data_IF_071848038094
#
_entry.id   IF_071848038094
#
_cell.length_a   1.000
_cell.length_b   1.000
_cell.length_c   1.000
_cell.angle_alpha   90.00
_cell.angle_beta   90.00
_cell.angle_gamma   90.00
#
_symmetry.space_group_name_H-M   'P 1'
#
loop_
_entity.id
_entity.type
_entity.pdbx_description
1 polymer ?
#
# COMPACT_ATOMS: atom_id res chain seq x y z
N UNK A 1 10.41 17.39 29.61
CA UNK A 1 10.05 16.88 28.08
C UNK A 1 9.54 17.35 26.98
N UNK A 2 8.38 18.21 27.53
CA UNK A 2 6.97 18.93 27.29
C UNK A 2 7.92 19.81 26.86
N UNK A 3 8.36 21.14 27.51
CA UNK A 3 8.90 22.06 26.95
C UNK A 3 9.74 21.89 25.49
N UNK A 4 10.40 20.83 25.60
CA UNK A 4 12.06 20.75 24.88
C UNK A 4 10.74 19.94 23.34
N UNK A 5 9.78 19.07 23.12
CA UNK A 5 8.78 18.88 22.43
C UNK A 5 7.75 20.09 21.58
N UNK A 6 7.78 21.17 22.50
CA UNK A 6 6.78 22.61 22.04
C UNK A 6 7.77 23.11 21.35
N UNK A 7 9.12 23.15 21.83
CA UNK A 7 10.38 24.18 21.29
C UNK A 7 10.31 23.25 19.98
N UNK A 8 10.33 22.04 19.99
CA UNK A 8 10.58 21.47 18.59
C UNK A 8 9.70 21.64 17.40
N UNK A 9 8.16 21.33 18.27
CA UNK A 9 7.17 21.55 16.93
C UNK A 9 7.42 23.02 16.64
N UNK A 10 7.60 24.29 17.72
CA UNK A 10 7.50 25.20 17.04
C UNK A 10 9.13 25.84 16.15
N UNK A 11 10.25 24.51 16.08
CA UNK A 11 10.64 24.55 14.93
C UNK A 11 10.72 24.21 13.72
N UNK A 12 9.64 22.90 13.93
CA UNK A 12 9.66 22.49 12.56
C UNK A 12 8.50 22.64 12.11
N UNK A 13 7.68 24.13 12.47
CA UNK A 13 6.47 25.11 11.95
C UNK A 13 7.52 26.11 11.19
N UNK A 14 8.37 26.92 12.02
CA UNK A 14 9.32 27.29 11.46
C UNK A 14 9.99 26.87 9.94
N UNK A 15 10.88 25.73 10.03
CA UNK A 15 11.14 25.48 8.87
C UNK A 15 10.63 25.14 7.92
N UNK A 16 9.10 24.49 8.34
CA UNK A 16 8.59 24.62 7.08
C UNK A 16 7.75 26.35 6.56
N UNK A 17 7.55 27.17 7.60
CA UNK A 17 7.43 28.81 6.76
C UNK A 17 8.60 29.02 6.43
N UNK A 18 9.55 28.90 6.69
CA UNK A 18 10.56 30.15 6.36
C UNK A 18 11.78 29.31 5.22
N UNK A 19 11.73 28.07 5.20
CA UNK A 19 12.40 27.34 4.63
C UNK A 19 11.97 26.81 3.00
N UNK A 20 10.47 26.98 2.97
CA UNK A 20 9.93 26.60 1.54
C UNK A 20 10.20 27.67 0.73
N UNK A 21 10.46 27.38 -0.21
CA UNK A 21 9.89 26.99 -1.64
C UNK A 21 10.04 28.68 -2.59
N UNK A 22 10.81 29.48 -2.30
CA UNK A 22 11.61 30.92 -3.00
C UNK A 22 12.44 30.10 -4.22
N UNK A 23 13.13 28.90 -4.02
CA UNK A 23 13.93 28.23 -5.29
C UNK A 23 13.57 27.39 -5.82
N UNK A 24 13.51 27.05 -6.73
CA UNK A 24 13.05 26.30 -7.46
C UNK A 24 14.19 24.69 -7.21
N UNK A 25 15.46 25.19 -6.87
CA UNK A 25 15.91 23.77 -6.06
C UNK A 25 16.51 23.97 -4.64
N UNK A 26 15.62 25.00 -4.16
CA UNK A 26 15.78 25.37 -2.39
C UNK A 26 15.40 24.25 -1.40
N UNK A 27 14.63 23.49 -1.30
CA UNK A 27 14.19 22.52 -1.04
C UNK A 27 15.20 21.40 -0.43
N UNK A 28 15.77 21.19 -1.33
CA UNK A 28 16.57 20.23 -1.64
C UNK A 28 17.86 20.49 -0.13
N UNK A 29 17.85 21.88 -0.05
CA UNK A 29 19.20 22.58 0.57
C UNK A 29 18.76 23.08 1.97
N UNK A 30 17.85 22.64 2.44
CA UNK A 30 17.25 23.85 3.63
C UNK A 30 17.58 22.70 4.33
N UNK A 31 18.47 22.51 5.31
CA UNK A 31 19.05 21.97 6.36
C UNK A 31 18.42 21.95 7.52
N UNK A 32 17.02 22.70 7.83
CA UNK A 32 16.26 23.07 8.88
C UNK A 32 15.31 21.86 8.60
N UNK A 33 15.03 21.62 7.63
CA UNK A 33 13.74 20.58 7.07
C UNK A 33 14.57 19.08 7.20
N UNK A 34 15.52 18.95 6.81
CA UNK A 34 16.52 17.98 6.93
C UNK A 34 16.61 17.21 8.32
N UNK A 35 16.89 18.62 9.22
CA UNK A 35 16.93 17.96 10.61
C UNK A 35 15.62 17.66 10.83
N UNK A 36 14.47 18.27 10.89
CA UNK A 36 13.52 18.20 11.29
C UNK A 36 12.88 16.47 10.94
N UNK A 37 13.03 16.86 9.65
CA UNK A 37 12.65 15.29 8.95
C UNK A 37 12.86 13.56 9.51
N UNK A 38 14.51 14.04 9.53
CA UNK A 38 15.06 13.09 9.88
C UNK A 38 15.11 12.95 11.96
N UNK A 39 14.86 13.72 12.79
CA UNK A 39 14.61 13.66 13.64
C UNK A 39 13.97 12.94 14.55
N UNK A 40 12.61 13.48 13.86
CA UNK A 40 10.93 13.84 14.47
C UNK A 40 10.46 11.96 14.89
N UNK A 41 10.91 11.01 14.00
CA UNK A 41 10.89 9.68 13.98
C UNK A 41 11.61 9.05 15.18
N UNK A 42 13.35 9.76 15.37
CA UNK A 42 13.86 9.46 16.99
C UNK A 42 12.83 10.07 18.45
N UNK A 43 12.24 11.14 17.94
CA UNK A 43 11.52 11.84 19.08
C UNK A 43 10.67 10.83 19.61
N UNK A 44 9.84 9.96 18.48
CA UNK A 44 8.59 9.45 18.47
C UNK A 44 9.20 7.60 19.01
N UNK A 45 10.41 7.43 18.67
CA UNK A 45 10.51 6.18 19.56
C UNK A 45 11.01 6.27 21.01
N UNK A 46 11.77 7.66 21.35
CA UNK A 46 11.81 8.03 22.60
C UNK A 46 10.81 8.30 23.34
N UNK A 47 9.68 8.52 22.85
CA UNK A 47 8.35 8.46 23.52
C UNK A 47 7.65 7.39 23.73
N UNK A 48 7.69 6.37 22.96
CA UNK A 48 7.35 5.37 22.46
C UNK A 48 7.89 4.43 23.66
N UNK A 49 9.12 4.80 24.37
CA UNK A 49 10.05 4.25 25.30
C UNK A 49 9.42 4.77 26.74
N UNK A 50 9.28 6.12 26.55
CA UNK A 50 9.15 7.31 27.43
C UNK A 50 7.45 7.14 27.99
N UNK A 51 6.77 6.71 27.46
CA UNK A 51 5.43 5.91 27.63
C UNK A 51 5.01 4.75 28.19
N UNK A 52 6.01 3.93 28.02
CA UNK A 52 5.61 2.44 28.02
C UNK A 52 6.38 2.32 29.53
N UNK A 53 7.26 2.80 30.17
CA UNK A 53 8.17 3.12 31.45
C UNK A 53 7.70 3.99 32.11
N UNK A 54 7.23 5.55 32.05
CA UNK A 54 7.05 6.49 33.34
C UNK A 54 5.54 7.10 32.79
N UNK A 55 4.75 6.26 31.90
CA UNK A 55 2.79 6.80 31.85
C UNK A 55 2.88 8.06 31.03
N UNK A 56 3.86 8.53 30.21
CA UNK A 56 4.03 9.79 29.94
C UNK A 56 2.48 10.22 28.75
N UNK A 57 2.46 11.35 28.31
CA UNK A 57 1.16 12.14 28.04
C UNK A 57 1.23 11.84 26.48
N UNK A 58 -0.01 10.36 26.63
CA UNK A 58 -0.52 9.99 24.67
C UNK A 58 -0.18 11.59 23.48
N UNK A 59 -0.71 12.36 24.29
CA UNK A 59 -1.19 13.32 23.10
C UNK A 59 0.34 14.36 22.92
N UNK A 60 1.12 13.94 23.51
CA UNK A 60 2.08 14.57 22.82
C UNK A 60 3.01 13.86 22.06
N UNK A 61 3.16 12.63 21.62
CA UNK A 61 3.50 11.15 21.11
C UNK A 61 2.80 11.46 19.74
N UNK A 62 1.06 11.75 19.88
CA UNK A 62 0.13 11.97 18.85
C UNK A 62 0.23 13.33 17.81
N UNK A 63 0.68 13.83 18.64
CA UNK A 63 1.52 15.12 17.81
C UNK A 63 2.79 15.12 16.84
N UNK A 64 3.30 14.48 17.78
CA UNK A 64 4.72 14.14 16.60
C UNK A 64 4.51 13.28 15.53
N UNK A 65 3.68 12.60 15.59
CA UNK A 65 3.13 11.94 14.36
C UNK A 65 2.48 12.45 13.67
N UNK A 66 1.25 13.38 13.75
CA UNK A 66 0.63 14.03 13.30
C UNK A 66 1.90 15.44 12.62
N UNK A 67 2.17 15.63 12.92
CA UNK A 67 3.58 16.86 12.53
C UNK A 67 4.36 15.89 11.64
N UNK A 68 4.77 14.81 11.61
CA UNK A 68 5.82 13.84 10.82
C UNK A 68 4.67 14.21 9.56
N UNK A 69 3.77 13.91 9.54
CA UNK A 69 2.41 13.57 8.38
C UNK A 69 2.31 14.74 7.70
N UNK A 70 2.34 15.68 8.68
CA UNK A 70 2.06 17.38 7.86
C UNK A 70 3.34 17.73 6.74
N UNK A 71 4.77 17.64 7.38
CA UNK A 71 5.98 17.64 6.61
C UNK A 71 6.07 16.52 5.64
N UNK A 72 5.58 15.36 5.85
CA UNK A 72 5.83 14.46 4.36
C UNK A 72 5.06 14.82 3.38
N UNK A 73 3.98 15.65 3.65
CA UNK A 73 2.65 16.02 2.75
C UNK A 73 3.31 17.64 1.91
N UNK A 74 4.17 18.32 2.18
CA UNK A 74 5.06 19.52 1.87
C UNK A 74 5.99 19.16 1.22
N UNK A 75 6.57 17.84 1.10
CA UNK A 75 7.84 17.64 0.25
C UNK A 75 7.50 17.29 -1.21
N UNK A 76 8.02 18.47 -1.92
CA UNK A 76 8.07 18.06 -3.54
C UNK A 76 7.77 16.96 -4.30
N UNK A 77 6.59 16.34 -4.60
CA UNK A 77 6.74 14.96 -5.51
C UNK A 77 7.85 15.00 -6.87
N UNK A 78 8.02 15.68 -7.18
CA UNK A 78 8.46 16.40 -8.34
C UNK A 78 9.88 16.62 -8.53
N UNK A 79 10.98 16.25 -7.09
CA UNK A 79 12.66 16.71 -6.82
C UNK A 79 12.78 15.95 -7.92
N UNK A 80 13.83 16.17 -8.68
CA UNK A 80 14.89 15.76 -9.00
C UNK A 80 16.47 14.74 -8.75
N UNK A 81 15.91 15.44 -6.91
CA UNK A 81 17.44 15.16 -6.10
C UNK A 81 17.29 13.96 -5.78
N UNK A 82 18.37 13.20 -5.86
CA UNK A 82 18.40 11.75 -5.81
C UNK A 82 18.77 12.17 -3.68
N UNK A 83 19.65 13.29 -3.42
CA UNK A 83 19.88 13.43 -1.88
C UNK A 83 18.47 13.45 -1.26
N UNK A 84 17.43 14.02 -1.99
CA UNK A 84 16.16 14.40 -0.88
C UNK A 84 15.38 13.00 -1.18
N UNK A 85 15.18 12.50 -2.29
CA UNK A 85 14.80 11.04 -1.82
C UNK A 85 15.22 9.58 -1.20
N UNK A 86 16.60 9.73 -0.92
CA UNK A 86 17.11 9.19 -0.24
C UNK A 86 17.35 10.12 1.38
N UNK A 87 16.93 10.55 1.59
CA UNK A 87 16.70 11.12 2.92
C UNK A 87 15.44 10.99 3.23
N UNK A 88 14.46 11.35 2.67
CA UNK A 88 13.24 11.15 2.63
C UNK A 88 12.33 9.79 3.08
N UNK A 89 13.29 8.90 2.78
CA UNK A 89 12.61 7.28 2.18
C UNK A 89 13.57 6.96 3.37
N UNK A 90 14.82 6.83 3.95
CA UNK A 90 14.97 6.47 4.89
C UNK A 90 14.31 7.04 6.27
N UNK A 91 13.93 8.18 6.05
CA UNK A 91 13.00 9.03 7.42
C UNK A 91 11.51 8.03 7.53
N UNK A 92 10.96 8.35 6.36
CA UNK A 92 9.71 7.42 5.92
C UNK A 92 9.94 5.62 6.82
N UNK A 93 10.93 5.12 6.06
CA UNK A 93 10.95 3.97 6.89
C UNK A 93 11.21 4.06 8.46
N UNK A 94 12.11 5.05 8.88
CA UNK A 94 12.24 5.62 10.37
C UNK A 94 10.62 5.52 11.04
N UNK A 95 9.91 6.31 10.46
CA UNK A 95 8.59 6.76 10.70
C UNK A 95 7.93 5.45 11.07
N UNK A 96 7.96 4.83 9.61
CA UNK A 96 6.67 3.33 9.82
C UNK A 96 7.52 2.23 10.94
N UNK A 97 8.55 2.50 11.51
CA UNK A 97 9.36 1.58 12.45
C UNK A 97 8.97 1.75 13.83
N UNK A 98 8.51 3.18 13.94
CA UNK A 98 8.36 4.08 15.23
C UNK A 98 7.08 4.16 15.28
N UNK A 99 5.82 3.40 14.50
CA UNK A 99 4.72 3.67 14.65
C UNK A 99 4.65 2.73 15.84
N UNK A 100 3.09 2.82 16.32
CA UNK A 100 2.54 1.68 17.38
C UNK A 100 0.90 1.61 17.06
N UNK A 101 0.49 0.04 17.24
CA UNK A 101 -0.82 0.18 17.19
C UNK A 101 -1.73 1.00 17.67
N UNK A 102 -1.62 2.16 18.26
CA UNK A 102 -2.32 2.78 18.35
C UNK A 102 -2.32 4.24 17.40
N UNK A 103 -1.29 4.28 16.69
CA UNK A 103 -1.36 5.18 15.54
C UNK A 103 -1.51 4.85 13.98
N UNK A 104 -1.52 3.80 13.91
CA UNK A 104 -1.75 3.08 12.64
C UNK A 104 -3.08 2.27 12.39
N UNK A 105 -3.86 3.06 11.66
CA UNK A 105 -4.99 2.15 10.62
C UNK A 105 -4.04 2.34 9.44
N UNK A 106 -5.01 1.60 8.45
CA UNK A 106 -4.83 1.92 7.09
C UNK A 106 -4.46 2.68 6.74
N UNK A 107 -5.75 3.65 7.28
CA UNK A 107 -5.43 5.73 6.69
C UNK A 107 -4.12 6.22 7.03
N UNK A 108 -3.42 6.13 7.80
CA UNK A 108 -1.95 6.46 8.16
C UNK A 108 -1.07 6.01 7.41
N UNK A 109 -1.13 4.45 7.08
CA UNK A 109 -0.13 4.33 5.84
C UNK A 109 -0.75 4.41 4.34
N UNK A 110 -2.07 5.16 4.24
CA UNK A 110 -2.57 5.65 3.17
C UNK A 110 -1.73 7.33 3.01
N UNK A 111 -1.89 7.83 4.21
CA UNK A 111 -1.18 9.47 4.37
C UNK A 111 -0.20 9.37 3.70
N UNK A 112 0.86 8.54 4.23
CA UNK A 112 2.03 8.16 3.94
C UNK A 112 2.65 7.64 2.35
N UNK A 113 1.58 6.88 1.49
CA UNK A 113 1.50 6.47 0.63
C UNK A 113 1.36 7.32 -0.56
N UNK A 114 0.18 8.57 -0.31
CA UNK A 114 -0.22 9.56 -1.40
C UNK A 114 0.70 10.82 -1.12
N UNK A 115 1.39 10.76 0.05
CA UNK A 115 2.37 12.11 0.00
C UNK A 115 4.00 11.34 -0.60
N UNK A 116 4.01 10.03 -0.96
CA UNK A 116 5.31 9.74 -1.01
C UNK A 116 5.31 9.04 -2.66
N UNK A 117 3.96 8.42 -3.10
CA UNK A 117 4.00 7.50 -3.69
C UNK A 117 1.96 6.82 -4.43
N UNK A 118 1.88 7.94 -5.00
CA UNK A 118 0.71 8.59 -5.31
C UNK A 118 -0.18 7.08 -6.42
N UNK A 119 1.26 6.40 -7.11
CA UNK A 119 0.99 5.28 -8.18
C UNK A 119 0.71 4.57 -7.59
N UNK A 120 1.45 4.00 -6.43
CA UNK A 120 1.38 2.83 -5.91
C UNK A 120 -0.21 2.82 -4.85
N UNK A 121 -0.58 4.06 -4.05
CA UNK A 121 -1.74 4.03 -4.03
C UNK A 121 -3.14 4.15 -4.87
N UNK A 122 -3.10 4.36 -6.34
CA UNK A 122 -3.87 4.37 -7.17
C UNK A 122 -3.70 2.97 -7.66
N UNK A 123 -2.84 2.00 -7.69
CA UNK A 123 -2.76 0.92 -8.18
C UNK A 123 -3.68 -0.13 -6.94
N UNK A 124 -2.92 0.42 -5.08
CA UNK A 124 -3.59 -0.40 -3.86
C UNK A 124 -5.83 -0.13 -4.58
N UNK A 125 -5.75 1.41 -4.80
CA UNK A 125 -7.27 1.45 -5.25
C UNK A 125 -7.90 0.42 -6.24
N UNK A 126 -7.22 0.53 -6.83
CA UNK A 126 -7.81 -0.26 -8.24
C UNK A 126 -7.88 -1.94 -8.03
N UNK A 127 -6.67 -2.41 -7.24
CA UNK A 127 -6.33 -4.00 -7.14
C UNK A 127 -7.73 -4.38 -5.85
N UNK A 128 -8.04 -3.38 -4.72
CA UNK A 128 -9.28 -3.35 -3.81
C UNK A 128 -10.29 -3.52 -4.47
N UNK A 129 -10.71 -2.64 -5.37
CA UNK A 129 -11.96 -2.47 -6.64
C UNK A 129 -12.40 -3.60 -7.43
N UNK A 130 -11.39 -4.21 -7.93
CA UNK A 130 -11.14 -5.52 -8.87
C UNK A 130 -11.60 -6.94 -8.01
N UNK A 131 -10.49 -6.93 -6.54
CA UNK A 131 -10.44 -7.67 -5.76
C UNK A 131 -12.26 -8.22 -5.30
N UNK A 132 -12.87 -6.35 -4.70
CA UNK A 132 -13.83 -5.92 -4.21
C UNK A 132 -15.06 -7.06 -4.79
N UNK A 133 -14.73 -6.47 -6.77
CA UNK A 133 -15.88 -6.86 -7.40
C UNK A 133 -15.82 -8.42 -7.35
N UNK A 134 -14.94 -9.01 -7.51
CA UNK A 134 -14.55 -11.03 -7.42
C UNK A 134 -15.33 -11.06 -6.02
N UNK A 135 -14.97 -10.49 -4.79
CA UNK A 135 -14.94 -11.50 -3.50
C UNK A 135 -17.20 -11.19 -3.50
N UNK A 136 -17.33 -10.11 -4.24
CA UNK A 136 -19.02 -9.59 -4.16
C UNK A 136 -19.82 -10.88 -5.22
N UNK A 137 -18.78 -11.37 -6.46
CA UNK A 137 -19.16 -12.18 -6.87
C UNK A 137 -19.16 -13.78 -6.19
N UNK A 138 -18.25 -14.02 -5.56
CA UNK A 138 -17.73 -15.27 -5.02
C UNK A 138 -18.62 -15.38 -3.54
N UNK A 139 -19.26 -14.27 -2.72
CA UNK A 139 -20.14 -14.27 -1.84
C UNK A 139 -22.22 -14.64 -2.52
N UNK A 140 -22.03 -14.19 -3.64
CA UNK A 140 -23.28 -14.52 -4.60
C UNK A 140 -23.71 -16.06 -5.29
N UNK A 141 -22.16 -16.57 -5.71
CA UNK A 141 -22.27 -17.83 -6.71
C UNK A 141 -21.89 -19.08 -6.26
N UNK A 142 -20.52 -18.21 -5.12
CA UNK A 142 -19.88 -19.78 -4.46
C UNK A 142 -18.95 -19.46 -3.36
N UNK A 143 -20.14 -18.92 -2.27
CA UNK A 143 -19.44 -18.19 -0.88
C UNK A 143 -18.97 -19.68 -0.20
N UNK A 144 -19.32 -21.08 -0.49
CA UNK A 144 -18.16 -21.97 0.20
C UNK A 144 -17.14 -21.93 -0.32
N UNK A 145 -16.40 -21.56 -1.11
CA UNK A 145 -15.23 -21.25 -1.71
C UNK A 145 -14.49 -20.22 -0.54
N UNK A 146 -14.63 -19.63 0.40
CA UNK A 146 -14.30 -18.92 1.63
C UNK A 146 -14.24 -19.86 3.00
N UNK A 147 -14.53 -21.13 2.98
CA UNK A 147 -14.79 -22.31 3.86
C UNK A 147 -13.41 -22.53 4.00
N UNK A 148 -13.16 -22.58 5.74
CA UNK A 148 -11.95 -22.45 5.61
C UNK A 148 -10.48 -21.35 5.98
N UNK A 149 -11.56 -19.93 5.58
CA UNK A 149 -10.63 -18.70 5.61
C UNK A 149 -10.85 -18.12 6.58
N UNK A 150 -10.99 -16.90 7.59
CA UNK A 150 -11.35 -16.24 8.43
C UNK A 150 -12.12 -16.71 9.59
N UNK A 151 -11.16 -18.08 9.69
CA UNK A 151 -11.73 -18.87 10.83
C UNK A 151 -13.41 -18.98 10.73
N UNK A 152 -13.86 -19.26 9.56
CA UNK A 152 -14.84 -19.86 9.20
C UNK A 152 -15.10 -21.34 8.44
N UNK A 153 -15.69 -22.60 9.66
CA UNK A 153 -15.57 -23.72 9.73
C UNK A 153 -16.62 -23.76 8.35
N UNK A 154 -18.09 -23.84 8.06
CA UNK A 154 -19.29 -23.51 7.41
C UNK A 154 -19.83 -22.03 6.93
N UNK A 155 -20.53 -22.93 5.63
CA UNK A 155 -20.92 -21.80 4.85
C UNK A 155 -21.89 -20.47 6.05
N UNK A 156 -22.47 -21.11 6.42
CA UNK A 156 -23.30 -20.15 8.05
C UNK A 156 -22.40 -19.10 8.62
N UNK A 157 -21.52 -19.83 8.93
CA UNK A 157 -20.37 -18.72 9.58
C UNK A 157 -20.09 -17.86 8.36
N UNK A 158 -19.52 -18.38 7.09
CA UNK A 158 -19.22 -17.05 6.26
C UNK A 158 -20.41 -15.95 5.86
N UNK A 159 -21.33 -16.42 5.36
CA UNK A 159 -21.88 -15.47 5.20
C UNK A 159 -22.72 -14.37 6.44
N UNK A 160 -22.66 -14.98 8.04
CA UNK A 160 -22.83 -13.97 9.11
C UNK A 160 -21.42 -13.05 9.33
N UNK A 161 -19.96 -13.92 8.78
CA UNK A 161 -19.15 -12.64 8.61
C UNK A 161 -18.92 -11.92 7.34
N UNK A 162 -20.25 -11.85 6.57
CA UNK A 162 -19.68 -11.25 5.41
C UNK A 162 -19.28 -9.99 5.48
N UNK A 163 -19.77 -8.82 6.26
CA UNK A 163 -18.96 -7.84 6.19
C UNK A 163 -17.73 -7.56 6.71
N UNK A 164 -17.37 -8.15 7.58
CA UNK A 164 -15.82 -8.44 8.13
C UNK A 164 -14.96 -9.08 7.04
N UNK A 165 -15.24 -10.05 6.77
CA UNK A 165 -14.53 -10.62 5.13
C UNK A 165 -14.54 -9.24 4.32
N UNK A 166 -15.83 -8.52 4.11
CA UNK A 166 -15.05 -7.98 2.73
C UNK A 166 -14.45 -6.43 3.24
N UNK A 167 -14.80 -5.84 4.78
CA UNK A 167 -13.72 -5.04 5.69
C UNK A 167 -12.85 -5.22 5.40
N UNK A 168 -12.33 -7.14 5.61
CA UNK A 168 -10.64 -7.22 5.81
C UNK A 168 -9.86 -7.38 4.48
N UNK A 169 -10.36 -8.05 3.25
CA UNK A 169 -10.69 -7.89 1.70
C UNK A 169 -9.54 -6.35 1.83
N UNK A 170 -10.69 -5.16 2.12
CA UNK A 170 -10.49 -3.99 1.72
C UNK A 170 -9.50 -3.40 2.05
N UNK A 171 -9.25 -3.81 3.69
CA UNK A 171 -8.33 -3.14 4.49
C UNK A 171 -6.78 -3.73 3.76
N UNK A 172 -6.92 -5.00 3.57
CA UNK A 172 -5.71 -5.84 3.05
C UNK A 172 -4.93 -5.25 1.37
N UNK A 173 -5.86 -4.99 0.64
CA UNK A 173 -5.98 -4.33 -0.42
C UNK A 173 -5.16 -2.88 -0.31
N UNK A 174 -5.62 -2.52 0.51
CA UNK A 174 -4.52 -0.84 0.99
C UNK A 174 -3.30 -1.08 1.42
N UNK A 175 -2.98 -1.81 1.87
CA UNK A 175 -1.20 -2.09 2.62
C UNK A 175 -0.49 -3.24 2.18
N UNK A 176 -0.95 -4.02 1.06
CA UNK A 176 -0.51 -5.07 -0.11
C UNK A 176 0.99 -4.91 -0.17
N UNK A 177 1.14 -4.00 -0.91
CA UNK A 177 1.88 -2.97 -1.86
C UNK A 177 2.84 -2.36 -0.77
N UNK A 178 2.66 -2.16 0.45
CA UNK A 178 2.97 -1.01 1.42
C UNK A 178 4.89 -1.10 1.63
N UNK A 179 5.17 -2.43 1.31
CA UNK A 179 6.84 -2.57 1.44
C UNK A 179 7.60 -1.88 -0.16
N UNK A 180 6.54 -1.23 -1.07
CA UNK A 180 7.19 -0.59 -2.32
C UNK A 180 7.68 0.91 -1.97
N UNK A 181 7.12 1.48 -0.91
CA UNK A 181 7.57 2.96 -0.01
C UNK A 181 9.10 3.11 0.17
N UNK A 182 9.49 1.62 0.84
CA UNK A 182 11.01 1.67 0.88
C UNK A 182 11.65 1.92 -0.84
N UNK A 183 11.19 1.70 -2.02
CA UNK A 183 11.68 1.63 -3.49
C UNK A 183 10.81 2.38 -4.48
N UNK A 184 9.92 3.41 -3.86
CA UNK A 184 9.31 4.01 -4.33
C UNK A 184 10.06 5.21 -5.40
N UNK A 185 11.20 5.51 -5.41
CA UNK A 185 11.77 6.25 -6.51
C UNK A 185 12.69 5.19 -7.64
N UNK A 186 12.75 4.24 -7.17
CA UNK A 186 13.17 3.41 -8.19
C UNK A 186 11.93 2.62 -9.04
N UNK A 187 10.90 2.25 -8.57
CA UNK A 187 9.78 1.84 -9.46
C UNK A 187 9.00 2.40 -10.17
N UNK A 188 9.09 3.96 -9.87
CA UNK A 188 8.03 4.59 -10.33
C UNK A 188 8.31 5.67 -11.39
N UNK A 189 9.40 5.97 -11.05
CA UNK A 189 10.09 7.01 -12.01
C UNK A 189 10.93 7.32 -12.98
N UNK A 190 10.66 5.72 -13.56
CA UNK A 190 11.34 5.57 -14.28
C UNK A 190 10.59 5.44 -15.70
N UNK A 191 11.55 6.22 -16.64
CA UNK A 191 11.29 6.04 -18.21
C UNK A 191 11.27 5.29 -18.86
N UNK A 192 12.27 4.82 -18.31
CA UNK A 192 12.91 3.26 -19.09
C UNK A 192 12.80 2.04 -18.58
N UNK A 193 13.11 0.50 -19.06
CA UNK A 193 12.88 -0.81 -18.70
C UNK A 193 13.87 -0.61 -17.24
N UNK A 194 13.50 -1.29 -16.43
CA UNK A 194 14.56 -1.46 -15.39
C UNK A 194 15.28 -3.08 -15.48
N UNK A 195 16.17 -2.11 -14.97
CA UNK A 195 17.52 -3.01 -14.74
C UNK A 195 17.33 -4.46 -13.86
N UNK A 196 18.64 -5.74 -14.12
CA UNK A 196 17.67 -6.67 -13.34
C UNK A 196 18.36 -6.48 -11.93
N UNK A 197 19.22 -4.99 -11.38
CA UNK A 197 19.64 -5.71 -10.09
C UNK A 197 18.18 -4.38 -9.16
N UNK A 198 17.32 -3.40 -10.20
CA UNK A 198 16.08 -2.50 -9.76
C UNK A 198 15.06 -3.57 -9.72
N UNK A 199 15.14 -4.45 -10.42
CA UNK A 199 13.95 -5.26 -10.33
C UNK A 199 13.81 -6.21 -9.42
N UNK A 200 15.11 -6.75 -9.10
CA UNK A 200 15.80 -7.88 -8.31
C UNK A 200 15.12 -7.46 -5.98
N UNK A 201 15.77 -5.88 -6.53
CA UNK A 201 15.13 -5.07 -5.45
C UNK A 201 13.40 -4.89 -5.05
N UNK A 202 12.88 -4.47 -6.42
CA UNK A 202 11.77 -4.42 -6.49
C UNK A 202 11.12 -5.87 -5.57
N UNK A 203 11.42 -7.32 -5.74
CA UNK A 203 10.96 -8.16 -5.35
C UNK A 203 11.33 -8.43 -3.77
N UNK A 204 12.39 -7.81 -3.52
CA UNK A 204 11.68 -7.73 -1.74
C UNK A 204 10.80 -6.85 -1.34
N UNK A 205 9.88 -6.13 -2.23
CA UNK A 205 8.99 -5.63 -1.12
C UNK A 205 7.56 -6.28 -0.50
N UNK A 206 7.22 -7.55 -1.15
CA UNK A 206 6.89 -8.54 0.26
C UNK A 206 7.22 -8.73 1.49
N UNK A 207 8.07 -8.94 0.85
CA UNK A 207 9.42 -9.07 2.97
C UNK A 207 9.51 -7.95 3.55
N UNK A 208 9.50 -6.90 2.59
CA UNK A 208 9.48 -5.62 3.43
C UNK A 208 8.75 -5.01 3.96
N UNK A 209 7.37 -5.20 3.29
CA UNK A 209 6.27 -5.26 3.56
C UNK A 209 5.81 -6.22 5.05
N UNK A 210 5.86 -7.31 4.68
CA UNK A 210 5.18 -8.39 5.99
C UNK A 210 6.47 -7.86 7.25
N UNK A 211 7.62 -7.69 6.64
CA UNK A 211 8.54 -7.63 8.19
C UNK A 211 7.96 -5.87 8.79
N UNK A 212 7.59 -5.12 7.91
CA UNK A 212 6.92 -3.83 8.53
C UNK A 212 5.44 -3.70 9.08
N UNK A 213 4.65 -5.18 8.96
CA UNK A 213 3.42 -5.13 9.47
C UNK A 213 3.64 -6.44 11.09
N UNK A 214 5.00 -6.97 11.23
CA UNK A 214 5.44 -7.68 12.47
C UNK A 214 5.32 -6.84 13.56
N UNK A 215 5.52 -5.55 13.14
CA UNK A 215 6.05 -4.67 14.31
C UNK A 215 4.20 -3.85 14.83
N UNK A 216 3.38 -4.09 13.69
CA UNK A 216 1.69 -3.37 13.84
C UNK A 216 1.12 -4.66 14.54
N UNK A 217 0.75 -4.62 15.72
CA UNK A 217 0.09 -5.73 16.08
C UNK A 217 -1.50 -5.91 15.51
N UNK A 218 -2.11 -4.55 15.18
CA UNK A 218 -3.64 -4.63 14.44
C UNK A 218 -3.57 -5.02 13.00
N UNK A 219 -2.19 -4.98 12.02
CA UNK A 219 -2.11 -5.07 11.27
C UNK A 219 -1.51 -6.67 10.58
N UNK A 220 -0.74 -6.92 11.83
CA UNK A 220 -0.09 -8.14 11.68
C UNK A 220 -0.90 -9.27 11.12
N UNK A 221 -2.47 -9.38 10.99
CA UNK A 221 -3.52 -10.22 10.47
C UNK A 221 -2.99 -10.07 9.07
N UNK A 222 -2.59 -8.97 8.15
CA UNK A 222 -2.59 -9.09 6.79
C UNK A 222 -0.91 -9.60 6.53
N UNK A 223 0.00 -10.50 7.17
CA UNK A 223 1.01 -10.48 7.31
C UNK A 223 1.36 -11.36 6.02
N UNK A 224 0.16 -12.61 5.94
CA UNK A 224 0.56 -13.46 4.79
C UNK A 224 0.30 -13.20 3.83
N UNK A 225 -1.03 -12.30 3.48
CA UNK A 225 -1.31 -11.07 2.29
C UNK A 225 -0.59 -10.46 1.83
N UNK A 226 0.03 -9.65 1.92
CA UNK A 226 1.25 -9.28 2.12
C UNK A 226 2.83 -9.47 1.65
N UNK A 227 2.93 -10.84 2.38
CA UNK A 227 4.18 -11.53 1.62
C UNK A 227 3.83 -12.34 0.29
N UNK A 228 2.82 -13.09 0.46
CA UNK A 228 2.46 -13.98 -0.85
C UNK A 228 1.12 -13.18 -1.97
N UNK A 229 1.04 -12.13 -1.99
CA UNK A 229 0.22 -11.80 -3.14
C UNK A 229 1.13 -12.28 -4.67
N UNK A 230 2.12 -11.92 -4.68
CA UNK A 230 3.17 -12.72 -6.07
C UNK A 230 3.67 -14.21 -5.82
N UNK A 231 2.87 -14.77 -5.51
CA UNK A 231 2.87 -16.53 -5.32
C UNK A 231 1.64 -16.62 -6.00
N UNK A 232 2.61 -17.63 -7.06
CA UNK A 232 1.59 -18.39 -8.10
C UNK A 232 0.45 -19.70 -6.90
N UNK A 233 -0.89 -20.12 -7.23
CA UNK A 233 -1.50 -20.43 -7.20
C UNK A 233 -1.34 -21.84 -6.44
N UNK A 234 -0.52 -22.68 -7.40
CA UNK A 234 0.29 -23.83 -6.70
C UNK A 234 1.34 -23.84 -6.11
N UNK A 235 1.86 -22.48 -5.49
CA UNK A 235 3.31 -22.43 -4.69
C UNK A 235 4.44 -22.82 -5.19
N UNK A 236 4.46 -23.01 -6.34
CA UNK A 236 5.79 -23.18 -7.12
C UNK A 236 6.19 -22.25 -7.63
N UNK A 237 5.64 -21.04 -7.93
CA UNK A 237 6.25 -19.95 -9.41
C UNK A 237 5.95 -19.15 -8.24
N UNK A 238 7.00 -17.39 -8.41
CA UNK A 238 6.39 -15.93 -7.64
C UNK A 238 7.57 -16.40 -6.83
N UNK A 239 7.25 -14.90 -5.79
CA UNK A 239 7.85 -14.28 -5.01
C UNK A 239 7.61 -13.81 -4.03
N UNK A 240 8.27 -14.06 -2.48
CA UNK A 240 9.23 -14.79 -2.24
C UNK A 240 9.25 -16.67 -1.83
N UNK A 241 10.09 -16.84 -2.52
CA UNK A 241 10.39 -18.36 -2.77
C UNK A 241 10.15 -19.41 -1.76
N UNK A 242 10.67 -18.76 -0.20
CA UNK A 242 10.83 -19.20 1.21
C UNK A 242 9.27 -19.25 1.60
N UNK A 243 8.30 -18.78 1.41
CA UNK A 243 6.74 -18.85 1.35
C UNK A 243 5.88 -19.67 0.70
N UNK A 244 5.49 -20.31 1.70
CA UNK A 244 4.31 -21.50 0.76
C UNK A 244 2.69 -20.94 1.41
N UNK A 245 2.27 -20.14 0.48
CA UNK A 245 1.08 -19.89 0.26
C UNK A 245 0.28 -20.63 0.54
N UNK A 246 0.21 -22.26 -0.21
CA UNK A 246 -0.50 -22.98 -0.19
C UNK A 246 -1.18 -23.76 1.27
N UNK A 247 -0.16 -23.31 2.33
CA UNK A 247 -0.64 -23.68 4.10
C UNK A 247 -1.11 -22.50 4.52
N UNK A 248 -1.60 -21.37 4.07
CA UNK A 248 -1.76 -20.07 4.59
C UNK A 248 -3.52 -20.41 4.40
N UNK A 249 -3.97 -20.08 6.07
CA UNK A 249 -5.04 -19.49 5.93
C UNK A 249 -6.16 -18.59 5.43
N UNK A 250 -5.05 -17.77 4.90
CA UNK A 250 -5.54 -16.44 4.09
C UNK A 250 -5.65 -16.99 2.47
N UNK A 251 -5.10 -18.31 2.20
CA UNK A 251 -4.58 -18.69 0.55
C UNK A 251 -5.74 -18.15 -0.22
N UNK A 252 -6.80 -17.79 -0.07
CA UNK A 252 -7.79 -17.55 -0.84
C UNK A 252 -7.85 -15.92 -1.11
N UNK A 253 -7.74 -15.40 0.36
CA UNK A 253 -7.15 -13.52 -0.04
C UNK A 253 -6.09 -13.48 -0.69
N UNK A 254 -5.21 -13.91 -0.42
CA UNK A 254 -3.93 -14.11 -1.34
C UNK A 254 -3.91 -13.88 -2.40
N UNK A 255 -5.02 -14.79 -2.77
CA UNK A 255 -4.94 -15.14 -4.36
C UNK A 255 -6.10 -14.11 -4.98
N UNK A 256 -6.71 -13.20 -4.19
CA UNK A 256 -8.02 -12.13 -5.03
C UNK A 256 -6.58 -11.57 -5.06
N UNK A 257 -5.78 -10.74 -4.22
CA UNK A 257 -4.85 -9.78 -4.47
C UNK A 257 -4.18 -9.93 -5.58
N UNK A 258 -3.47 -11.73 -5.44
CA UNK A 258 -3.03 -11.85 -6.59
C UNK A 258 -3.79 -11.27 -8.43
N UNK A 259 -4.50 -12.35 -8.42
CA UNK A 259 -5.25 -11.75 -9.48
C UNK A 259 -5.70 -10.48 -9.96
N UNK A 260 -6.34 -9.68 -8.93
CA UNK A 260 -6.45 -8.28 -8.92
C UNK A 260 -5.21 -7.39 -9.12
N UNK A 261 -4.19 -7.62 -8.61
CA UNK A 261 -2.95 -7.27 -8.90
C UNK A 261 -2.46 -7.24 -10.17
N UNK A 262 -2.47 -8.71 -11.01
CA UNK A 262 -1.96 -8.97 -12.06
C UNK A 262 -3.06 -8.05 -13.28
N UNK A 263 -4.26 -8.32 -12.76
CA UNK A 263 -5.35 -7.63 -13.83
C UNK A 263 -5.11 -6.11 -13.94
N UNK A 264 -4.88 -5.78 -12.40
CA UNK A 264 -4.74 -4.03 -12.61
C UNK A 264 -3.17 -3.62 -13.47
N UNK A 265 -2.10 -4.37 -13.19
CA UNK A 265 -0.37 -3.85 -13.32
C UNK A 265 -0.79 -4.65 -14.72
N UNK A 266 -1.71 -5.39 -15.94
CA UNK A 266 -1.84 -5.82 -17.44
C UNK A 266 -2.36 -4.71 -18.39
N UNK A 267 -3.65 -4.20 -17.23
CA UNK A 267 -4.38 -3.47 -17.79
C UNK A 267 -4.34 -1.36 -17.62
N UNK A 268 -3.64 -0.93 -16.93
CA UNK A 268 -3.17 0.07 -16.83
C UNK A 268 -2.73 0.71 -17.86
N UNK A 269 -3.00 1.51 -18.31
CA UNK A 269 -3.00 2.55 -19.12
C UNK A 269 -2.85 3.97 -19.27
N UNK A 270 -3.09 4.55 -18.21
CA UNK A 270 -2.08 5.86 -17.42
C UNK A 270 -0.68 5.49 -16.98
N UNK A 271 -0.51 4.88 -15.85
CA UNK A 271 0.46 4.97 -15.15
C UNK A 271 1.38 4.00 -15.55
N UNK A 272 1.67 2.73 -16.23
CA UNK A 272 2.66 2.39 -17.37
C UNK A 272 2.89 2.42 -18.59
N UNK A 273 3.33 4.28 -18.94
CA UNK A 273 3.39 4.07 -20.18
C UNK A 273 4.55 3.76 -20.77
N UNK A 274 5.41 2.94 -20.15
CA UNK A 274 6.56 2.40 -20.76
C UNK A 274 6.41 0.11 -20.74
N UNK A 275 5.07 0.10 -21.21
CA UNK A 275 4.50 -1.43 -21.70
C UNK A 275 2.83 -1.17 -22.75
N UNK A 276 3.23 -1.88 -23.42
CA UNK A 276 1.75 -1.76 -23.51
C UNK A 276 0.80 -2.48 -22.85
N UNK A 277 -0.39 -1.93 -22.47
CA UNK A 277 -1.67 -2.54 -21.98
C UNK A 277 -2.20 -3.51 -22.63
N UNK A 278 -2.88 -4.70 -22.13
CA UNK A 278 -4.21 -5.78 -22.79
C UNK A 278 -5.49 -5.04 -22.28
N UNK A 279 -6.33 -5.63 -22.96
CA UNK A 279 -7.36 -5.59 -22.55
C UNK A 279 -7.74 -6.68 -21.64
N UNK A 280 -8.90 -6.36 -21.34
CA UNK A 280 -9.86 -7.26 -20.54
C UNK A 280 -9.76 -8.67 -20.52
N UNK A 281 -9.97 -8.62 -21.90
CA UNK A 281 -10.33 -10.36 -22.90
C UNK A 281 -9.13 -10.55 -22.99
N UNK A 282 -8.11 -10.35 -22.97
CA UNK A 282 -6.80 -10.76 -23.02
C UNK A 282 -5.89 -11.41 -22.21
N UNK A 283 -6.25 -9.88 -20.52
CA UNK A 283 -5.85 -10.68 -19.17
C UNK A 283 -6.62 -12.07 -19.04
N UNK A 284 -8.02 -12.11 -19.33
CA UNK A 284 -8.94 -13.41 -18.70
C UNK A 284 -8.45 -14.68 -19.82
N UNK A 285 -7.76 -14.32 -21.09
CA UNK A 285 -7.52 -15.30 -22.18
C UNK A 285 -5.75 -16.04 -21.00
N UNK A 286 -5.18 -15.17 -20.44
CA UNK A 286 -4.35 -15.51 -19.71
C UNK A 286 -4.59 -16.29 -18.56
N UNK A 287 -5.40 -15.75 -17.58
CA UNK A 287 -6.04 -16.77 -16.55
C UNK A 287 -6.72 -18.08 -16.69
N UNK A 288 -7.31 -17.85 -17.94
CA UNK A 288 -7.68 -19.42 -18.29
C UNK A 288 -6.52 -20.24 -18.85
N UNK A 289 -5.57 -19.88 -19.74
CA UNK A 289 -4.36 -20.38 -19.94
C UNK A 289 -3.49 -21.04 -18.95
N UNK A 290 -3.54 -20.08 -17.73
CA UNK A 290 -2.67 -20.50 -16.85
C UNK A 290 -3.57 -21.20 -15.70
N UNK A 291 -5.03 -21.40 -15.46
CA UNK A 291 -5.90 -21.83 -14.65
C UNK A 291 -5.34 -23.16 -13.85
N UNK A 292 -5.45 -23.13 -12.51
CA UNK A 292 -4.42 -24.44 -11.94
C UNK A 292 -3.17 -24.51 -11.16
N UNK A 293 -2.20 -23.74 -11.89
CA UNK A 293 -0.93 -23.42 -11.71
C UNK A 293 -0.72 -22.06 -11.19
N UNK A 294 -0.93 -21.29 -12.02
CA UNK A 294 -0.79 -19.97 -11.61
C UNK A 294 -1.92 -19.14 -10.93
N UNK A 295 -3.23 -19.54 -11.54
CA UNK A 295 -4.43 -19.30 -10.68
C UNK A 295 -4.94 -20.02 -9.97
N UNK A 296 -6.11 -19.60 -9.52
CA UNK A 296 -7.08 -20.50 -8.69
C UNK A 296 -8.03 -20.83 -9.60
N UNK A 297 -8.39 -22.04 -9.74
CA UNK A 297 -9.50 -22.81 -11.22
C UNK A 297 -10.55 -21.83 -10.73
N UNK A 298 -10.73 -22.08 -9.50
CA UNK A 298 -12.45 -21.94 -9.26
C UNK A 298 -12.65 -20.23 -9.20
N UNK A 299 -11.91 -19.24 -9.13
CA UNK A 299 -12.36 -18.55 -9.25
C UNK A 299 -12.09 -17.59 -10.79
N UNK A 300 -10.85 -18.22 -11.54
CA UNK A 300 -11.02 -18.26 -12.93
C UNK A 300 -12.36 -18.70 -13.97
N UNK A 301 -12.84 -19.79 -13.02
CA UNK A 301 -14.19 -20.06 -13.74
C UNK A 301 -15.33 -18.98 -13.35
N UNK A 302 -15.19 -18.80 -12.90
CA UNK A 302 -16.26 -17.41 -12.14
C UNK A 302 -15.92 -16.63 -12.65
N UNK A 303 -14.88 -15.85 -12.98
CA UNK A 303 -14.98 -14.76 -13.79
C UNK A 303 -15.45 -14.85 -15.28
N UNK A 304 -15.04 -16.23 -15.73
CA UNK A 304 -15.48 -16.90 -17.26
C UNK A 304 -16.52 -16.85 -17.33
N UNK A 305 -17.92 -17.25 -16.35
CA UNK A 305 -18.57 -17.70 -15.98
C UNK A 305 -20.12 -16.34 -16.22
N UNK A 306 -19.21 -15.78 -15.20
CA UNK A 306 -20.49 -14.71 -14.87
C UNK A 306 -19.95 -13.60 -15.55
N UNK A 307 -21.06 -13.02 -16.52
CA UNK A 307 -21.30 -11.85 -17.60
C UNK A 307 -21.74 -10.38 -16.74
N UNK A 308 -21.99 -10.45 -15.84
CA UNK A 308 -22.14 -9.40 -14.47
C UNK A 308 -20.77 -8.82 -14.25
N UNK A 309 -19.97 -9.58 -13.66
CA UNK A 309 -18.86 -9.65 -13.47
C UNK A 309 -17.38 -9.34 -14.20
N UNK A 310 -17.46 -9.80 -15.27
CA UNK A 310 -17.10 -9.47 -16.24
C UNK A 310 -17.33 -8.15 -17.22
N UNK A 311 -18.67 -7.76 -16.97
CA UNK A 311 -18.74 -6.22 -17.12
C UNK A 311 -18.82 -5.40 -16.41
N UNK A 312 -19.18 -5.46 -15.21
CA UNK A 312 -18.33 -4.78 -14.01
C UNK A 312 -16.61 -4.65 -14.21
N UNK A 313 -16.02 -5.24 -13.99
CA UNK A 313 -14.37 -5.61 -13.89
C UNK A 313 -14.11 -4.72 -16.01
N UNK A 314 -14.71 -4.85 -17.02
CA UNK A 314 -14.35 -3.76 -17.73
C UNK A 314 -14.68 -2.48 -17.65
N UNK A 315 -15.95 -1.97 -16.56
CA UNK A 315 -16.14 -0.92 -16.55
C UNK A 315 -15.00 -0.23 -15.70
N UNK A 316 -14.97 -0.89 -14.46
CA UNK A 316 -13.89 -0.33 -13.89
C UNK A 316 -12.46 -0.28 -14.36
N UNK A 317 -12.01 -1.43 -15.07
CA UNK A 317 -10.49 -1.10 -15.71
C UNK A 317 -10.76 -0.03 -16.81
N UNK A 318 -11.85 0.53 -17.06
CA UNK A 318 -11.32 1.65 -18.59
C UNK A 318 -12.42 2.89 -17.11
N UNK A 319 -13.01 3.21 -17.40
CA UNK A 319 -14.11 4.51 -16.78
C UNK A 319 -13.54 4.74 -15.36
N UNK A 320 -14.32 3.38 -14.58
CA UNK A 320 -13.35 3.35 -13.48
C UNK A 320 -11.85 4.08 -13.20
N UNK A 321 -11.36 3.53 -13.47
CA UNK A 321 -9.49 3.59 -13.55
C UNK A 321 -9.57 5.22 -13.78
N UNK A 322 -10.18 5.76 -14.73
CA UNK A 322 -9.75 7.20 -15.18
C UNK A 322 -10.50 8.18 -13.58
N UNK A 323 -11.36 7.51 -13.16
CA UNK A 323 -11.96 8.07 -11.99
C UNK A 323 -11.06 7.80 -10.90
N UNK A 324 -10.95 6.45 -10.79
CA UNK A 324 -10.31 6.61 -9.65
C UNK A 324 -8.44 7.83 -9.62
N UNK A 325 -7.75 7.73 -11.06
CA UNK A 325 -6.89 8.55 -10.99
C UNK A 325 -7.53 10.13 -10.55
N UNK A 326 -8.08 10.31 -11.13
CA UNK A 326 -9.19 12.10 -10.99
C UNK A 326 -9.59 12.25 -9.06
N UNK A 327 -10.11 10.97 -8.61
CA UNK A 327 -9.94 11.28 -7.40
C UNK A 327 -8.75 11.60 -6.77
N UNK A 328 -7.42 10.56 -6.59
CA UNK A 328 -6.65 10.61 -6.32
C UNK A 328 -5.70 12.09 -6.24
N UNK A 329 -5.75 12.02 -7.77
CA UNK A 329 -5.10 13.45 -7.87
C UNK A 329 -6.02 14.76 -7.36
N UNK A 330 -7.01 14.52 -7.29
CA UNK A 330 -8.26 15.40 -6.64
C UNK A 330 -7.13 15.62 -4.93
N UNK A 331 -7.27 14.49 -4.41
CA UNK A 331 -6.98 14.73 -3.10
C UNK A 331 -5.28 14.92 -2.73
N UNK A 332 -4.62 14.96 -3.92
CA UNK A 332 -2.85 15.29 -3.97
C UNK A 332 -3.09 16.89 -4.19
N UNK A 333 -4.40 17.81 -5.12
CA UNK A 333 -3.81 19.04 -5.80
C UNK A 333 -4.37 19.66 -4.40
N UNK A 334 -5.61 19.49 -3.66
CA UNK A 334 -6.89 20.12 -2.57
C UNK A 334 -5.80 19.86 -1.35
N UNK A 335 -4.94 19.32 -1.33
CA UNK A 335 -3.71 19.03 0.02
C UNK A 335 -2.78 20.50 -0.42
N UNK A 336 -2.20 20.48 -1.93
CA UNK A 336 -1.41 21.79 -2.04
C UNK A 336 -2.24 23.22 -2.08
N UNK A 337 -3.10 23.24 -1.89
CA UNK A 337 -4.07 24.57 -1.88
C UNK A 337 -4.45 24.63 -0.66
N UNK A 338 -4.32 23.45 0.40
CA UNK A 338 -4.62 23.84 1.62
C UNK A 338 -3.45 23.94 2.73
N UNK A 339 -2.35 24.09 2.22
CA UNK A 339 -1.31 24.59 2.87
C UNK A 339 -0.29 26.01 2.28
#
# INVERSE_FOLDING_TARGET
CTEFLEGYKAFCDYAIAHDTMEHEDGFTESRLFQVAINHLPSIIDILNHYEAEYHGDPGLRKSCVDEYLKMIRQIPRTGNSNFVNDVVSRSVCQFLEVLTANDVDSTTLMNVMVSRDEITLIHSQMVGQIAGRILTSIFENKPELLIGSFDCESLVEVLEKRDQIVDFMSQACKIFDVGKLQKANIVNKQSRSLTKRELQSIYEHPKSGAKMLERIPSLNRFHDIVLGHHKSWDGKMGYPSDFDNTVSKDRIFIELVHMADCMDAATDFIGRSYKGQKTFNRCLEEFMQSRGSVYAPEIVDLIEQDEKLQSDLRHLLTEGRIQTYYEIYGMVIDQDDAA
#
